data_IF_351976183173
#
_entry.id   IF_351976183173
#
_cell.length_a   1.000
_cell.length_b   1.000
_cell.length_c   1.000
_cell.angle_alpha   90.00
_cell.angle_beta   90.00
_cell.angle_gamma   90.00
#
_symmetry.space_group_name_H-M   'P 1'
#
loop_
_entity.id
_entity.type
_entity.pdbx_description
1 polymer ?
#
# COMPACT_ATOMS: atom_id res chain seq x y z
N UNK A 1 0.84 19.72 -8.83
CA UNK A 1 -0.27 20.07 -7.93
C UNK A 1 -1.49 19.87 -9.25
N UNK A 2 -1.60 20.07 -10.03
CA UNK A 2 -3.08 20.10 -11.04
C UNK A 2 -3.11 18.16 -11.50
N UNK A 3 -2.04 17.81 -11.59
CA UNK A 3 -2.15 16.53 -11.61
C UNK A 3 -2.27 15.23 -10.50
N UNK A 4 -1.96 16.01 -9.36
CA UNK A 4 -2.50 15.05 -7.97
C UNK A 4 -3.92 15.58 -7.98
N UNK A 5 -4.30 17.08 -8.03
CA UNK A 5 -5.83 17.14 -7.42
C UNK A 5 -6.65 16.34 -8.56
N UNK A 6 -6.03 16.14 -10.01
CA UNK A 6 -6.67 14.95 -10.68
C UNK A 6 -7.02 13.74 -10.42
N UNK A 7 -6.05 13.11 -9.58
CA UNK A 7 -6.10 11.71 -9.28
C UNK A 7 -6.86 11.72 -7.80
N UNK A 8 -7.07 13.16 -7.21
CA UNK A 8 -7.55 12.85 -5.82
C UNK A 8 -9.37 13.02 -6.52
N UNK A 9 -9.49 14.28 -7.14
CA UNK A 9 -11.03 13.96 -7.89
C UNK A 9 -11.56 12.91 -8.21
N UNK A 10 -10.51 12.08 -9.20
CA UNK A 10 -10.99 10.67 -9.72
C UNK A 10 -11.26 9.63 -8.16
N UNK A 11 -10.51 9.30 -7.41
CA UNK A 11 -10.53 8.78 -6.26
C UNK A 11 -11.96 9.20 -5.52
N UNK A 12 -12.47 10.49 -5.44
CA UNK A 12 -13.60 10.58 -4.92
C UNK A 12 -14.89 10.62 -5.60
N UNK A 13 -14.70 10.82 -6.84
CA UNK A 13 -15.19 9.84 -7.89
C UNK A 13 -16.15 8.67 -8.13
N UNK A 14 -14.84 7.74 -7.46
CA UNK A 14 -15.32 6.32 -7.72
C UNK A 14 -16.01 6.24 -6.63
N UNK A 15 -15.78 6.81 -5.32
CA UNK A 15 -16.38 6.74 -3.89
C UNK A 15 -17.79 6.86 -4.32
N UNK A 16 -18.30 8.17 -4.36
CA UNK A 16 -19.46 7.97 -5.28
C UNK A 16 -20.51 7.68 -5.91
N UNK A 17 -19.38 7.24 -6.70
CA UNK A 17 -19.84 5.99 -7.88
C UNK A 17 -20.44 4.52 -7.15
N UNK A 18 -19.64 4.13 -5.99
CA UNK A 18 -19.38 3.27 -5.52
C UNK A 18 -21.13 3.14 -4.72
N UNK A 19 -21.52 4.04 -3.77
CA UNK A 19 -22.16 4.67 -3.15
C UNK A 19 -23.58 4.73 -4.20
N UNK A 20 -23.73 5.89 -5.15
CA UNK A 20 -24.53 5.46 -6.36
C UNK A 20 -25.29 3.97 -6.59
N UNK A 21 -24.16 3.36 -6.94
CA UNK A 21 -24.44 1.58 -7.60
C UNK A 21 -24.43 0.98 -6.49
N UNK A 22 -24.90 1.64 -4.92
CA UNK A 22 -25.21 0.35 -3.34
C UNK A 22 -24.17 -1.15 -3.20
N UNK A 23 -22.43 -0.13 -4.00
CA UNK A 23 -21.28 -1.70 -3.77
C UNK A 23 -20.48 -1.10 -2.50
N UNK A 24 -20.40 0.30 -2.03
CA UNK A 24 -19.67 1.17 -1.14
C UNK A 24 -19.35 0.14 0.02
N UNK A 25 -19.87 -1.04 0.31
CA UNK A 25 -19.86 -2.06 1.87
C UNK A 25 -18.55 -3.03 0.66
N UNK A 26 -18.70 -3.19 -0.75
CA UNK A 26 -18.04 -4.75 -1.03
C UNK A 26 -16.64 -4.44 -2.31
N UNK A 27 -16.29 -3.20 -1.86
CA UNK A 27 -14.97 -2.83 -3.10
C UNK A 27 -14.12 -3.04 -2.19
N UNK A 28 -12.68 -2.67 -2.45
CA UNK A 28 -11.81 -1.93 -1.75
C UNK A 28 -10.94 -1.24 -2.79
N UNK A 29 -10.56 -0.06 -2.77
CA UNK A 29 -9.32 0.34 -3.89
C UNK A 29 -8.03 0.41 -3.46
N UNK A 30 -7.43 0.53 -4.31
CA UNK A 30 -5.89 0.65 -3.75
C UNK A 30 -5.30 1.34 -4.89
N UNK A 31 -4.37 2.23 -5.15
CA UNK A 31 -3.83 3.85 -5.65
C UNK A 31 -2.28 3.18 -5.65
N UNK A 32 -1.41 3.02 -6.21
CA UNK A 32 -0.14 3.00 -6.10
C UNK A 32 0.43 3.08 -7.69
N UNK A 33 2.20 2.95 -7.44
CA UNK A 33 3.06 3.24 -8.57
C UNK A 33 4.02 2.54 -8.73
N UNK A 34 4.24 1.36 -9.58
CA UNK A 34 5.46 0.63 -9.98
C UNK A 34 6.52 0.98 -9.53
N UNK A 35 6.79 1.88 -9.46
CA UNK A 35 8.32 2.95 -8.42
C UNK A 35 8.05 4.20 -8.54
N UNK A 36 8.47 4.61 -6.99
CA UNK A 36 8.97 6.24 -6.62
C UNK A 36 9.83 6.68 -8.17
N UNK A 37 10.27 7.98 -7.57
CA UNK A 37 11.05 8.77 -8.10
C UNK A 37 12.19 8.97 -7.13
N UNK A 38 13.49 9.31 -7.36
CA UNK A 38 14.54 9.36 -6.61
C UNK A 38 14.24 10.67 -5.71
N UNK A 39 14.53 11.26 -4.84
CA UNK A 39 14.73 12.54 -4.28
C UNK A 39 15.20 13.96 -5.20
N UNK A 40 16.30 13.38 -5.47
CA UNK A 40 17.42 14.33 -5.90
C UNK A 40 17.62 13.76 -7.77
N UNK A 41 17.52 15.01 -8.43
CA UNK A 41 17.98 15.56 -9.82
C UNK A 41 18.82 14.22 -10.62
N UNK A 42 19.21 13.99 -11.80
CA UNK A 42 20.07 13.40 -12.11
C UNK A 42 20.43 14.24 -13.17
N UNK A 43 21.27 13.94 -13.88
CA UNK A 43 22.28 14.57 -14.59
C UNK A 43 21.84 15.47 -15.69
N UNK A 44 20.44 14.86 -16.56
CA UNK A 44 19.89 15.60 -17.36
C UNK A 44 18.23 16.38 -17.33
N UNK A 45 18.56 16.33 -15.80
CA UNK A 45 17.24 16.91 -14.93
C UNK A 45 16.23 16.54 -14.83
N UNK A 46 16.45 15.37 -14.73
CA UNK A 46 14.94 14.55 -14.55
C UNK A 46 14.97 13.64 -13.44
N UNK A 47 14.54 12.88 -12.55
CA UNK A 47 14.50 11.90 -11.66
C UNK A 47 14.40 9.99 -12.19
N UNK A 48 15.37 9.88 -12.16
CA UNK A 48 15.15 7.66 -11.95
C UNK A 48 13.79 7.33 -11.39
N UNK A 49 14.01 6.08 -11.45
CA UNK A 49 12.90 5.12 -10.77
C UNK A 49 13.99 4.93 -9.02
N UNK A 50 12.87 4.68 -8.14
CA UNK A 50 13.28 4.34 -6.81
C UNK A 50 12.34 3.52 -6.25
N UNK A 51 12.98 2.53 -5.56
CA UNK A 51 12.35 1.65 -5.04
C UNK A 51 11.59 1.84 -3.94
N UNK A 52 11.15 2.59 -3.44
CA UNK A 52 10.47 3.19 -2.22
C UNK A 52 9.53 4.25 -3.31
N UNK A 53 7.98 3.87 -2.85
CA UNK A 53 6.71 4.58 -2.95
C UNK A 53 5.82 4.44 -2.26
N UNK A 54 5.00 5.07 -1.93
CA UNK A 54 3.48 4.63 -1.36
C UNK A 54 2.00 4.27 -1.57
N UNK A 55 1.51 3.84 -0.86
CA UNK A 55 -0.05 3.76 -1.47
C UNK A 55 -1.16 3.89 -0.71
N UNK A 56 -2.01 4.04 -1.29
CA UNK A 56 -3.33 4.77 -1.08
C UNK A 56 -4.44 3.34 -1.11
N UNK A 57 -4.86 2.90 0.12
CA UNK A 57 -6.06 2.42 0.39
C UNK A 57 -7.06 2.25 1.16
N UNK A 58 -8.69 2.35 0.44
CA UNK A 58 -9.90 2.35 1.22
C UNK A 58 -10.33 1.96 0.81
N UNK A 59 -12.20 1.50 1.18
CA UNK A 59 -13.25 0.54 1.20
C UNK A 59 -13.21 -0.01 2.09
N UNK A 60 -13.98 -1.19 2.23
CA UNK A 60 -14.39 -2.63 2.77
C UNK A 60 -13.12 -2.89 3.57
N UNK A 61 -13.72 -2.97 4.73
CA UNK A 61 -12.17 -3.35 6.06
C UNK A 61 -10.96 -2.81 6.19
N UNK A 62 -10.87 -1.65 5.28
CA UNK A 62 -9.60 -0.83 5.45
C UNK A 62 -10.12 0.32 6.54
N UNK A 63 -9.41 0.43 7.52
CA UNK A 63 -9.12 1.06 8.64
C UNK A 63 -8.51 2.49 8.07
N UNK A 64 -8.74 3.48 8.04
CA UNK A 64 -8.66 4.76 7.24
C UNK A 64 -8.09 5.45 8.30
N UNK A 65 -7.68 7.24 7.35
CA UNK A 65 -7.51 8.08 8.65
C UNK A 65 -5.81 7.83 9.45
N UNK A 66 -5.17 6.71 8.74
CA UNK A 66 -3.85 6.64 9.27
C UNK A 66 -2.70 6.35 8.51
N UNK A 67 -1.84 6.57 8.62
CA UNK A 67 -0.88 6.40 7.75
C UNK A 67 0.59 5.37 8.71
N UNK A 68 0.79 4.13 7.77
CA UNK A 68 1.87 3.03 8.00
C UNK A 68 2.55 2.99 7.45
N UNK A 69 4.04 2.88 8.72
CA UNK A 69 5.71 2.72 7.32
C UNK A 69 5.63 4.20 7.47
N UNK A 70 7.32 4.69 6.94
CA UNK A 70 7.56 5.99 7.13
C UNK A 70 8.55 5.86 6.17
N UNK A 71 9.73 6.88 6.16
CA UNK A 71 10.81 7.04 5.89
C UNK A 71 11.67 8.20 6.50
N UNK A 72 13.20 7.58 6.36
CA UNK A 72 13.93 8.99 7.13
C UNK A 72 14.09 9.82 6.32
N UNK A 73 14.69 10.93 6.88
CA UNK A 73 14.97 12.13 5.90
C UNK A 73 15.75 12.25 4.95
N UNK A 74 15.99 11.01 4.67
CA UNK A 74 17.18 10.56 3.29
C UNK A 74 16.48 9.58 2.53
N UNK A 75 14.61 9.90 2.73
CA UNK A 75 13.90 9.22 1.81
C UNK A 75 14.73 7.26 2.25
N UNK A 76 14.99 6.84 3.07
CA UNK A 76 15.12 5.57 2.84
C UNK A 76 13.81 4.64 3.62
N UNK A 77 13.22 3.54 3.45
CA UNK A 77 12.67 3.18 4.09
C UNK A 77 12.96 2.52 5.29
N UNK A 78 12.14 3.25 6.60
CA UNK A 78 12.09 2.77 8.11
C UNK A 78 11.91 1.25 7.75
N UNK A 79 12.05 0.10 8.90
CA UNK A 79 11.59 -0.41 9.26
C UNK A 79 10.02 -0.84 10.04
N UNK A 80 9.16 -1.18 10.05
CA UNK A 80 8.27 -1.52 10.99
C UNK A 80 7.73 -2.11 12.25
N UNK A 81 7.11 -1.75 12.84
CA UNK A 81 7.12 -3.33 14.01
C UNK A 81 6.09 -3.78 13.52
N UNK A 82 5.81 -5.39 13.26
CA UNK A 82 5.01 -6.24 12.79
C UNK A 82 3.46 -6.31 13.42
N UNK A 83 3.40 -5.47 14.67
CA UNK A 83 2.14 -5.17 15.77
C UNK A 83 1.33 -4.30 15.08
N UNK A 84 2.02 -2.78 15.31
CA UNK A 84 1.82 -1.42 15.43
C UNK A 84 1.83 -0.91 13.82
N UNK A 85 2.61 -1.64 13.27
CA UNK A 85 3.04 -0.79 11.86
C UNK A 85 4.02 -0.03 11.50
N UNK A 86 4.33 0.74 12.58
CA UNK A 86 4.87 2.18 12.79
C UNK A 86 6.37 2.07 12.82
N UNK A 87 6.60 2.82 12.86
CA UNK A 87 8.54 3.08 12.55
C UNK A 87 8.81 2.28 13.61
N UNK A 88 10.00 1.20 13.26
CA UNK A 88 10.36 0.66 14.55
C UNK A 88 12.07 0.28 14.02
N UNK A 89 13.27 0.59 14.49
CA UNK A 89 14.57 -0.21 14.04
C UNK A 89 14.79 -1.83 14.24
N UNK A 90 13.83 -2.46 15.11
CA UNK A 90 14.20 -3.75 15.21
C UNK A 90 12.75 -4.68 14.29
N UNK A 91 11.87 -3.80 13.40
CA UNK A 91 11.12 -4.60 12.71
C UNK A 91 11.76 -4.84 11.66
N UNK A 92 10.90 -5.21 10.82
CA UNK A 92 10.71 -5.42 8.99
C UNK A 92 10.49 -4.87 7.97
N UNK A 93 10.99 -4.60 6.80
CA UNK A 93 11.17 -4.00 5.78
C UNK A 93 10.05 -4.41 5.16
N UNK A 94 8.60 -3.19 5.01
CA UNK A 94 7.49 -3.00 4.72
C UNK A 94 7.63 -3.54 2.99
N UNK A 95 7.26 -4.80 2.50
CA UNK A 95 7.29 -4.83 1.67
C UNK A 95 6.06 -5.37 0.12
N UNK A 96 6.05 -4.82 -0.93
CA UNK A 96 4.68 -5.26 -1.41
C UNK A 96 3.79 -6.54 -0.82
N UNK A 97 4.69 -7.83 -0.92
CA UNK A 97 4.22 -9.34 -0.35
C UNK A 97 3.06 -9.43 0.33
N UNK A 98 3.56 -8.10 1.67
CA UNK A 98 2.46 -7.67 3.00
C UNK A 98 1.58 -7.15 2.29
N UNK A 99 1.50 -6.77 1.95
CA UNK A 99 0.41 -5.79 0.97
C UNK A 99 -0.72 -6.70 0.17
N UNK A 100 0.04 -7.11 -0.82
CA UNK A 100 -0.92 -8.42 -1.45
C UNK A 100 -1.43 -9.77 0.00
N UNK A 101 -0.79 -10.07 0.26
CA UNK A 101 -1.15 -11.05 2.04
C UNK A 101 -2.22 -10.34 2.93
N UNK A 102 -2.22 -9.36 2.86
CA UNK A 102 -3.23 -8.45 3.69
C UNK A 102 -4.58 -8.34 2.38
N UNK A 103 -4.24 -8.09 1.60
CA UNK A 103 -5.66 -7.93 0.26
C UNK A 103 -6.04 -9.36 -0.10
N UNK A 104 -5.63 -10.76 0.49
CA UNK A 104 -6.01 -11.83 -0.25
C UNK A 104 -6.90 -12.57 1.16
N UNK A 105 -6.40 -11.52 2.58
CA UNK A 105 -7.02 -11.63 3.67
C UNK A 105 -8.42 -11.00 3.99
N UNK A 106 -8.49 -9.58 2.90
CA UNK A 106 -9.46 -8.64 3.27
C UNK A 106 -10.81 -9.71 2.26
N UNK A 107 -10.32 -10.18 0.76
CA UNK A 107 -10.66 -10.87 -0.16
C UNK A 107 -11.16 -12.33 0.67
N UNK A 108 -10.95 -12.91 1.45
CA UNK A 108 -10.98 -14.28 2.28
C UNK A 108 -10.66 -15.26 1.63
N UNK A 109 -9.28 -14.91 0.23
CA UNK A 109 -8.81 -16.00 -0.48
C UNK A 109 -7.52 -16.70 0.05
N UNK A 110 -7.04 -15.91 1.13
CA UNK A 110 -5.65 -16.44 1.79
C UNK A 110 -5.26 -17.72 2.02
N UNK A 111 -6.55 -18.36 2.21
CA UNK A 111 -6.67 -19.97 2.53
C UNK A 111 -7.45 -21.19 1.52
N UNK A 112 -7.30 -20.50 0.43
CA UNK A 112 -7.44 -21.00 -1.07
C UNK A 112 -6.49 -21.85 -1.52
N UNK A 113 -6.47 -23.16 -1.96
CA UNK A 113 -6.01 -24.03 -2.45
C UNK A 113 -5.12 -23.49 -3.89
N UNK A 114 -5.27 -22.39 -4.42
CA UNK A 114 -4.73 -21.91 -5.49
C UNK A 114 -3.69 -20.73 -5.16
N UNK A 115 -3.89 -20.15 -3.49
CA UNK A 115 -2.46 -19.56 -3.04
C UNK A 115 -1.85 -20.42 -3.16
N UNK A 116 -1.48 -21.56 -2.98
CA UNK A 116 -0.46 -22.44 -3.30
C UNK A 116 0.54 -22.39 -4.81
N UNK A 117 0.02 -22.26 -5.49
CA UNK A 117 0.55 -21.82 -7.02
C UNK A 117 0.91 -20.20 -6.85
N UNK A 118 0.91 -19.18 -6.30
CA UNK A 118 0.98 -17.88 -5.87
C UNK A 118 0.96 -17.76 -4.69
N UNK A 119 2.78 -18.49 -3.74
CA UNK A 119 3.09 -18.08 -2.77
C UNK A 119 3.99 -16.87 -2.64
N UNK A 120 3.70 -16.53 -1.57
CA UNK A 120 4.30 -15.08 -1.21
C UNK A 120 5.51 -15.12 0.20
N UNK A 121 6.10 -16.36 0.10
CA UNK A 121 7.23 -16.60 0.60
C UNK A 121 7.64 -15.56 2.45
N UNK A 122 6.16 -15.06 2.68
CA UNK A 122 5.90 -14.30 4.37
C UNK A 122 6.65 -15.43 5.23
N UNK A 123 7.74 -14.83 5.96
CA UNK A 123 8.14 -16.07 7.18
C UNK A 123 6.80 -15.76 8.08
N UNK A 124 6.46 -16.63 9.36
CA UNK A 124 5.71 -16.13 10.21
C UNK A 124 5.98 -14.79 11.37
N UNK A 125 7.23 -14.50 11.76
CA UNK A 125 8.17 -13.44 12.33
C UNK A 125 6.99 -12.22 11.56
N UNK A 126 7.03 -12.50 10.17
CA UNK A 126 6.95 -11.18 9.12
C UNK A 126 5.73 -11.06 9.02
N UNK A 127 4.91 -12.00 9.56
CA UNK A 127 3.50 -11.36 9.20
C UNK A 127 2.38 -10.51 9.80
N UNK A 128 1.72 -9.14 9.48
CA UNK A 128 1.41 -8.08 10.06
C UNK A 128 -0.15 -8.19 9.52
N UNK A 129 -0.66 -7.12 10.23
CA UNK A 129 -1.99 -7.16 10.18
C UNK A 129 -2.35 -5.07 9.54
N UNK A 130 -2.38 -4.96 8.03
CA UNK A 130 -2.19 -3.84 7.81
C UNK A 130 -3.89 -3.06 7.47
N UNK A 131 -4.65 -4.01 7.84
CA UNK A 131 -5.98 -3.58 7.39
C UNK A 131 -6.74 -4.01 9.03
#
# INVERSE_FOLDING_TARGET
>A
IPRLLQVLEGLNFIGEEAERQKISGNYVCMVGSDFGRTPGYNDTDGKDHWAVSSVIAFGKGIKGGRVLGGTDDRHNVLNVNTKTVQPDAKGIRLEPKHIHQNLRRLAGIDQDELMNFYPLAIPAEEDLKLF
#
